data_IF_845770083771
#
_entry.id   IF_845770083771
#
_cell.length_a   1.000
_cell.length_b   1.000
_cell.length_c   1.000
_cell.angle_alpha   90.00
_cell.angle_beta   90.00
_cell.angle_gamma   90.00
#
_symmetry.space_group_name_H-M   'P 1'
#
loop_
_entity.id
_entity.type
_entity.pdbx_description
1 polymer ?
#
# COMPACT_ATOMS: atom_id res chain seq x y z
N UNK A 1 -58.93 24.47 6.25
CA UNK A 1 -58.61 24.22 4.50
C UNK A 1 -57.58 23.33 4.04
N UNK A 2 -57.28 22.29 3.67
CA UNK A 2 -56.03 21.05 3.22
C UNK A 2 -55.25 21.17 4.29
N UNK A 3 -54.87 19.89 5.03
CA UNK A 3 -54.38 18.68 4.41
C UNK A 3 -53.72 18.11 3.59
N UNK A 4 -52.12 17.62 4.01
CA UNK A 4 -51.05 17.03 3.24
C UNK A 4 -50.73 15.83 4.59
N UNK A 5 -51.27 14.93 4.71
CA UNK A 5 -50.88 13.82 5.25
C UNK A 5 -49.79 13.12 4.68
N UNK A 6 -48.80 12.19 5.07
CA UNK A 6 -48.35 11.27 4.68
C UNK A 6 -47.09 10.56 5.50
N UNK A 7 -47.51 9.18 5.51
CA UNK A 7 -47.79 8.44 6.60
C UNK A 7 -46.04 7.27 6.43
N UNK A 8 -45.29 6.84 7.06
CA UNK A 8 -44.88 5.36 6.56
C UNK A 8 -43.75 5.34 6.03
N UNK A 9 -42.39 4.98 7.13
CA UNK A 9 -41.55 3.67 6.69
C UNK A 9 -41.48 3.23 7.63
N UNK A 10 -42.22 2.09 8.22
CA UNK A 10 -42.13 0.91 9.59
C UNK A 10 -41.04 0.05 8.37
N UNK A 11 -40.08 -0.34 9.45
CA UNK A 11 -39.40 -1.41 9.28
C UNK A 11 -39.55 -2.75 9.61
N UNK A 12 -39.72 -3.39 8.28
CA UNK A 12 -39.80 -4.72 8.09
C UNK A 12 -38.61 -5.62 7.97
N UNK A 13 -38.14 -6.29 9.45
CA UNK A 13 -37.16 -7.56 9.51
C UNK A 13 -37.75 -8.41 9.24
N UNK A 14 -37.96 -9.33 8.15
CA UNK A 14 -37.96 -10.63 7.94
C UNK A 14 -36.26 -10.99 6.81
N UNK A 15 -36.09 -12.22 7.71
CA UNK A 15 -34.46 -12.71 6.66
C UNK A 15 -35.36 -13.52 5.91
N UNK A 16 -33.76 -14.57 5.18
CA UNK A 16 -34.17 -15.35 4.09
C UNK A 16 -32.46 -15.67 4.20
N UNK A 17 -32.32 -16.69 4.71
CA UNK A 17 -31.60 -17.77 4.68
C UNK A 17 -30.97 -17.96 3.01
N UNK A 18 -29.43 -17.40 3.11
CA UNK A 18 -28.03 -18.41 2.45
C UNK A 18 -28.41 -19.27 1.24
N UNK A 19 -27.77 -18.02 -0.09
CA UNK A 19 -27.70 -18.75 -0.88
C UNK A 19 -25.77 -18.46 -1.67
N UNK A 20 -25.05 -19.49 -1.29
CA UNK A 20 -23.67 -19.63 -1.88
C UNK A 20 -23.57 -19.20 -3.08
N UNK A 21 -22.11 -18.20 -3.27
CA UNK A 21 -21.20 -18.55 -4.27
C UNK A 21 -22.07 -18.98 -5.96
N UNK A 22 -22.29 -18.24 -6.69
CA UNK A 22 -21.81 -18.83 -8.08
C UNK A 22 -21.62 -17.49 -9.27
N UNK A 23 -20.30 -17.71 -9.13
CA UNK A 23 -19.42 -17.70 -10.43
C UNK A 23 -20.40 -16.80 -11.75
N UNK A 24 -20.09 -15.30 -12.26
CA UNK A 24 -20.00 -15.21 -13.53
C UNK A 24 -19.82 -16.36 -14.64
N UNK A 25 -21.10 -16.97 -15.43
CA UNK A 25 -20.60 -18.08 -16.38
C UNK A 25 -21.86 -17.59 -17.44
N UNK A 26 -21.74 -17.03 -18.45
CA UNK A 26 -22.20 -16.98 -19.91
C UNK A 26 -21.81 -18.35 -20.08
N UNK A 27 -22.74 -19.25 -20.91
CA UNK A 27 -22.82 -20.83 -21.02
C UNK A 27 -22.68 -20.16 -22.74
N UNK A 28 -21.67 -19.87 -23.12
CA UNK A 28 -21.84 -20.30 -24.73
C UNK A 28 -20.87 -21.78 -24.38
N UNK A 29 -21.35 -22.57 -25.67
CA UNK A 29 -20.87 -23.60 -26.12
C UNK A 29 -19.93 -24.29 -26.34
N UNK A 30 -19.58 -25.58 -26.12
CA UNK A 30 -18.74 -26.66 -26.36
C UNK A 30 -17.33 -26.30 -27.09
N UNK A 31 -16.37 -25.61 -26.60
CA UNK A 31 -14.99 -25.91 -27.42
C UNK A 31 -14.07 -26.89 -26.87
N UNK A 32 -13.83 -27.68 -27.47
CA UNK A 32 -12.86 -28.45 -26.83
C UNK A 32 -11.55 -27.88 -27.05
N UNK A 33 -10.90 -27.29 -25.92
CA UNK A 33 -9.57 -27.18 -25.41
C UNK A 33 -8.69 -27.44 -24.50
N UNK A 34 -7.92 -28.59 -25.38
CA UNK A 34 -6.52 -28.61 -24.71
C UNK A 34 -6.03 -27.60 -23.61
N UNK A 35 -6.29 -27.48 -22.43
CA UNK A 35 -6.26 -26.19 -21.64
C UNK A 35 -4.37 -26.49 -21.41
N UNK A 36 -3.49 -26.65 -21.96
CA UNK A 36 -2.09 -26.11 -21.89
C UNK A 36 -2.04 -25.42 -21.24
N UNK A 37 -1.99 -25.44 -19.87
CA UNK A 37 -1.52 -23.82 -19.14
C UNK A 37 0.06 -23.69 -19.47
N UNK A 38 0.22 -22.30 -19.60
CA UNK A 38 1.53 -21.75 -19.98
C UNK A 38 2.15 -21.66 -18.85
N UNK A 39 3.58 -22.93 -18.87
CA UNK A 39 4.17 -22.79 -18.34
C UNK A 39 4.95 -21.80 -18.04
N UNK A 40 4.89 -21.12 -17.17
CA UNK A 40 5.55 -19.85 -16.54
C UNK A 40 7.34 -19.73 -17.05
N UNK A 41 7.67 -19.93 -18.44
CA UNK A 41 8.83 -20.00 -18.30
C UNK A 41 9.57 -18.75 -17.80
N UNK A 42 10.22 -19.16 -16.40
CA UNK A 42 11.01 -18.50 -15.92
C UNK A 42 12.21 -17.75 -16.60
N UNK A 43 11.50 -15.82 -16.83
CA UNK A 43 12.65 -15.68 -17.42
C UNK A 43 13.92 -15.22 -16.81
N UNK A 44 15.14 -15.18 -17.48
CA UNK A 44 16.31 -15.33 -16.75
C UNK A 44 16.65 -14.07 -16.40
N UNK A 45 16.69 -13.92 -14.96
CA UNK A 45 17.16 -12.72 -14.56
C UNK A 45 18.67 -12.35 -15.59
N UNK A 46 18.93 -11.26 -16.03
CA UNK A 46 19.93 -10.72 -16.48
C UNK A 46 20.95 -10.39 -15.93
N UNK A 47 22.03 -10.34 -16.36
CA UNK A 47 23.18 -9.29 -15.48
C UNK A 47 22.77 -7.76 -15.58
N UNK A 48 23.14 -7.45 -14.41
CA UNK A 48 22.72 -6.14 -13.87
C UNK A 48 24.09 -5.28 -14.72
N UNK A 49 24.04 -4.14 -15.17
CA UNK A 49 24.81 -3.09 -15.59
C UNK A 49 25.90 -2.73 -15.06
N UNK A 50 25.14 -2.32 -13.68
CA UNK A 50 25.89 -1.97 -12.46
C UNK A 50 24.90 -2.25 -11.30
N UNK A 51 26.49 -2.54 -9.88
CA UNK A 51 25.54 -3.21 -8.89
C UNK A 51 26.56 -1.82 -7.78
N UNK A 52 25.43 -1.72 -6.91
CA UNK A 52 25.96 -1.10 -5.69
C UNK A 52 25.56 -1.69 -4.49
N UNK A 53 26.62 -2.16 -3.76
CA UNK A 53 26.64 -3.25 -2.71
C UNK A 53 25.80 -2.75 -1.47
N UNK A 54 26.65 -1.58 -1.36
CA UNK A 54 26.06 -0.86 -0.22
C UNK A 54 25.97 0.85 -0.27
N UNK A 55 24.44 0.72 -0.10
CA UNK A 55 24.00 1.59 -0.40
C UNK A 55 23.99 3.13 0.78
N UNK A 56 25.06 3.99 0.96
CA UNK A 56 25.48 5.23 2.42
C UNK A 56 24.29 6.73 1.34
N UNK A 57 24.01 7.60 2.34
CA UNK A 57 23.03 8.22 1.80
C UNK A 57 22.89 9.47 2.74
N UNK A 58 21.76 10.60 2.35
CA UNK A 58 21.04 11.08 3.07
C UNK A 58 20.10 10.61 3.91
N UNK A 59 18.86 10.77 2.94
CA UNK A 59 17.47 10.58 3.62
C UNK A 59 16.46 10.26 2.60
N UNK A 60 15.51 9.18 2.89
CA UNK A 60 14.54 8.94 1.56
C UNK A 60 13.38 9.89 2.40
N UNK A 61 12.32 10.48 2.07
CA UNK A 61 11.14 11.10 2.43
C UNK A 61 9.47 11.07 2.20
N UNK A 62 8.82 11.52 3.24
CA UNK A 62 7.68 10.94 2.61
C UNK A 62 6.65 11.81 3.51
N UNK A 63 6.17 12.70 2.14
CA UNK A 63 5.49 14.06 2.88
C UNK A 63 4.29 13.45 2.49
N UNK A 64 3.64 13.91 4.36
CA UNK A 64 2.16 13.57 5.03
C UNK A 64 0.97 14.06 4.45
N UNK A 65 0.29 13.87 4.15
CA UNK A 65 -0.99 14.34 3.32
C UNK A 65 -1.77 15.23 4.39
N UNK A 66 -2.16 16.71 3.64
CA UNK A 66 -2.95 16.91 4.21
C UNK A 66 -4.26 16.72 4.97
N UNK A 67 -4.62 15.81 3.75
CA UNK A 67 -6.24 15.15 4.99
C UNK A 67 -5.74 13.88 6.08
N UNK A 68 -4.56 13.07 5.74
CA UNK A 68 -4.15 12.67 7.10
C UNK A 68 -3.96 13.64 7.97
N UNK A 69 -3.09 14.33 7.88
CA UNK A 69 -2.53 15.71 8.68
C UNK A 69 -3.76 16.43 9.37
N UNK A 70 -4.27 16.92 9.28
CA UNK A 70 -6.00 16.94 9.28
C UNK A 70 -6.71 16.28 10.27
N UNK A 71 -6.94 14.62 9.63
CA UNK A 71 -7.74 13.56 10.42
C UNK A 71 -6.90 13.35 11.78
N UNK A 72 -5.09 13.49 11.48
CA UNK A 72 -4.77 13.56 13.12
C UNK A 72 -4.74 14.12 14.26
N UNK A 73 -5.01 15.44 13.44
CA UNK A 73 -5.25 16.69 14.62
C UNK A 73 -7.27 16.51 15.11
N UNK A 74 -7.90 16.29 14.17
CA UNK A 74 -9.34 15.67 14.88
C UNK A 74 -9.23 14.89 15.82
N UNK A 75 -8.44 13.38 15.61
CA UNK A 75 -8.61 12.06 16.49
C UNK A 75 -7.20 12.66 17.76
N UNK A 76 -6.91 13.99 17.69
CA UNK A 76 -5.97 14.27 18.94
C UNK A 76 -5.02 13.59 19.16
N UNK A 77 -4.50 13.31 17.83
CA UNK A 77 -2.93 12.34 17.42
C UNK A 77 -1.82 13.08 17.25
N UNK A 78 -0.98 13.04 18.13
CA UNK A 78 0.20 14.12 18.02
C UNK A 78 1.32 12.59 17.55
N UNK A 79 1.59 13.25 15.91
CA UNK A 79 2.95 12.87 15.29
C UNK A 79 4.08 12.67 15.73
N UNK A 80 5.15 12.35 15.53
CA UNK A 80 6.17 12.23 16.09
C UNK A 80 7.32 11.16 15.50
N UNK A 81 8.59 10.77 15.83
CA UNK A 81 9.39 10.40 15.75
C UNK A 81 9.97 9.09 16.43
N UNK A 82 10.37 8.14 15.41
CA UNK A 82 10.90 6.73 16.42
C UNK A 82 12.56 6.84 15.58
N UNK A 83 13.13 7.33 17.13
CA UNK A 83 15.12 6.94 16.32
C UNK A 83 15.34 7.86 15.84
N UNK A 84 16.14 7.70 14.91
CA UNK A 84 16.47 9.15 13.87
C UNK A 84 15.92 9.54 12.72
N UNK A 85 14.41 9.56 12.73
CA UNK A 85 13.52 9.56 11.63
C UNK A 85 13.69 11.09 12.04
N UNK A 86 13.05 11.93 11.33
CA UNK A 86 13.19 13.62 11.57
C UNK A 86 11.63 13.88 10.71
N UNK A 87 10.91 14.53 11.24
CA UNK A 87 9.31 15.32 11.00
C UNK A 87 9.83 17.07 10.98
N UNK A 88 10.29 17.21 9.49
CA UNK A 88 10.21 18.48 8.85
C UNK A 88 9.40 19.49 7.72
N UNK A 89 9.14 20.20 7.81
CA UNK A 89 8.17 20.61 6.63
C UNK A 89 7.14 19.48 5.74
N UNK A 90 6.57 18.90 7.36
CA UNK A 90 5.45 18.00 7.03
C UNK A 90 5.83 16.78 6.08
N UNK A 91 7.00 16.32 6.31
CA UNK A 91 7.92 15.13 5.50
C UNK A 91 7.91 14.50 6.66
N UNK A 92 7.99 12.50 6.52
CA UNK A 92 9.04 12.20 7.65
C UNK A 92 10.11 11.98 6.58
N UNK A 93 11.31 11.99 7.01
CA UNK A 93 12.87 11.74 6.60
C UNK A 93 13.20 10.18 7.18
N UNK A 94 13.78 9.25 6.37
CA UNK A 94 14.17 7.95 7.57
C UNK A 94 15.73 7.97 7.10
N UNK A 95 16.66 8.50 7.55
CA UNK A 95 17.73 7.85 6.96
C UNK A 95 18.04 7.01 6.63
N UNK A 96 19.16 6.64 5.60
CA UNK A 96 19.38 5.49 5.07
C UNK A 96 20.32 5.21 5.25
N UNK A 97 20.58 3.70 5.89
CA UNK A 97 21.26 3.10 6.77
C UNK A 97 21.49 1.62 6.05
N UNK A 98 21.24 1.36 4.93
CA UNK A 98 22.35 0.54 4.18
C UNK A 98 21.15 -0.15 3.08
N UNK A 99 21.68 -0.64 2.38
CA UNK A 99 20.62 -1.40 1.15
C UNK A 99 21.59 -1.93 -0.19
N UNK A 100 20.79 -1.98 -1.32
CA UNK A 100 22.03 -2.43 -1.99
C UNK A 100 20.96 -2.16 -3.72
N UNK A 101 21.57 -1.58 -4.30
CA UNK A 101 20.81 -1.35 -5.95
C UNK A 101 21.79 -1.72 -7.23
N UNK A 102 20.86 -3.08 -7.77
CA UNK A 102 21.35 -3.08 -9.09
C UNK A 102 20.19 -2.29 -10.40
N UNK A 103 20.80 -1.94 -11.37
CA UNK A 103 20.54 -1.33 -12.62
C UNK A 103 21.08 -2.44 -13.41
N UNK A 104 19.96 -2.18 -14.81
CA UNK A 104 19.86 -3.26 -15.79
C UNK A 104 19.47 -2.36 -16.75
N UNK A 105 19.95 -2.34 -18.11
CA UNK A 105 19.75 -2.23 -19.42
C UNK A 105 18.29 -1.72 -19.43
N UNK A 106 18.15 -0.32 -19.86
CA UNK A 106 16.55 -0.05 -20.12
C UNK A 106 16.49 -0.60 -21.32
N UNK A 107 17.13 -0.81 -22.48
CA UNK A 107 16.88 -0.94 -24.11
C UNK A 107 16.22 -2.66 -23.77
N UNK A 108 16.77 -3.38 -22.63
CA UNK A 108 16.24 -4.85 -22.67
C UNK A 108 14.60 -4.82 -22.09
N UNK A 109 14.26 -6.17 -22.22
CA UNK A 109 12.85 -6.11 -21.50
C UNK A 109 12.08 -6.26 -20.14
N UNK A 110 13.26 -6.20 -19.30
CA UNK A 110 13.39 -6.55 -18.13
C UNK A 110 13.18 -5.29 -17.29
N UNK A 111 12.20 -5.71 -16.72
CA UNK A 111 11.76 -4.07 -15.73
C UNK A 111 11.33 -4.29 -14.24
N UNK A 112 11.53 -3.79 -12.95
CA UNK A 112 12.20 -2.41 -13.04
C UNK A 112 13.42 -2.36 -13.42
N UNK A 113 13.94 -1.42 -14.15
CA UNK A 113 14.96 -0.99 -14.46
C UNK A 113 16.21 -0.51 -13.31
N UNK A 114 15.94 -0.42 -12.21
CA UNK A 114 16.56 -0.23 -10.89
C UNK A 114 15.70 -0.78 -10.31
N UNK A 115 16.52 -1.88 -9.20
CA UNK A 115 16.15 -2.98 -8.52
C UNK A 115 16.82 -2.62 -6.92
N UNK A 116 16.53 -2.57 -5.94
CA UNK A 116 16.94 -3.08 -4.57
C UNK A 116 16.60 -2.96 -3.31
N UNK A 117 16.92 -2.99 -2.62
CA UNK A 117 16.55 -2.64 -1.13
C UNK A 117 16.94 -1.58 -0.71
N UNK A 118 16.19 -0.54 0.21
CA UNK A 118 16.66 0.48 1.07
C UNK A 118 16.29 0.18 2.18
N UNK A 119 17.19 0.52 3.12
CA UNK A 119 16.88 0.04 4.68
C UNK A 119 16.94 1.62 5.61
N UNK A 120 16.45 1.22 6.02
CA UNK A 120 16.03 2.59 7.22
C UNK A 120 15.88 1.96 9.21
N UNK A 121 16.99 1.49 9.35
CA UNK A 121 17.10 0.24 10.86
C UNK A 121 16.86 1.40 11.83
N UNK A 122 15.91 1.09 12.51
CA UNK A 122 16.07 2.11 13.73
C UNK A 122 15.11 3.91 13.66
N UNK A 123 14.36 3.88 13.02
CA UNK A 123 13.81 4.95 12.38
C UNK A 123 12.22 4.49 12.01
N UNK A 124 11.55 5.87 12.40
CA UNK A 124 10.27 4.70 12.23
C UNK A 124 9.61 6.25 12.62
N UNK A 125 7.75 6.37 12.75
CA UNK A 125 6.75 6.99 12.69
C UNK A 125 6.06 6.54 14.04
N UNK A 126 5.86 8.05 15.30
CA UNK A 126 4.89 7.03 15.91
C UNK A 126 3.75 8.53 16.23
N UNK A 127 2.60 8.17 17.07
CA UNK A 127 1.49 8.50 17.46
C UNK A 127 1.38 8.42 18.48
N UNK A 128 0.65 9.83 19.31
CA UNK A 128 0.86 10.38 20.83
C UNK A 128 -0.71 10.33 20.93
N UNK A 129 -1.09 9.72 21.48
CA UNK A 129 -2.85 9.71 22.69
C UNK A 129 -2.35 10.38 23.89
N UNK A 130 -2.56 11.40 24.80
CA UNK A 130 -1.90 10.99 26.19
C UNK A 130 -0.90 10.11 26.74
N UNK A 131 -0.99 9.26 27.47
CA UNK A 131 -0.26 8.27 27.88
C UNK A 131 0.37 6.85 26.97
N UNK A 132 -0.50 7.29 26.00
CA UNK A 132 -0.68 5.65 24.49
C UNK A 132 0.66 6.48 24.24
N UNK A 133 1.41 5.73 23.07
CA UNK A 133 2.57 5.82 22.32
C UNK A 133 2.30 4.86 21.09
N UNK A 134 2.00 4.72 20.18
CA UNK A 134 2.51 3.98 19.17
C UNK A 134 3.35 4.20 18.18
N UNK A 135 4.21 2.91 17.99
CA UNK A 135 5.31 2.83 16.95
C UNK A 135 4.99 2.22 15.46
N UNK A 136 5.37 2.96 14.68
CA UNK A 136 5.00 2.30 13.54
C UNK A 136 7.36 2.63 12.89
N UNK A 137 7.05 0.82 13.15
CA UNK A 137 9.12 0.63 12.15
C UNK A 137 8.93 -0.17 11.42
#
# INVERSE_FOLDING_TARGET
>A
MRSLAKTSISLAAAGLLAFSLAACSSSSESTESTSSSPTSSAESTPTPVASIPSLTGVDTAVLLDSGFAAALTSLGLTPGTVGTATLTDGSLHFPITGGNVDYYDPAQKYRPYVQGTIKHEGSGFSLTAGDTVVDLT
#
